data_IF_755669159375
#
_entry.id   IF_755669159375
#
_cell.length_a   1.000
_cell.length_b   1.000
_cell.length_c   1.000
_cell.angle_alpha   90.00
_cell.angle_beta   90.00
_cell.angle_gamma   90.00
#
_symmetry.space_group_name_H-M   'P 1'
#
loop_
_entity.id
_entity.type
_entity.pdbx_description
1 polymer ?
#
# COMPACT_ATOMS: atom_id res chain seq x y z
N UNK A 1 -13.18 -27.12 -18.73
CA UNK A 1 -14.01 -25.90 -18.96
C UNK A 1 -12.81 -25.14 -18.62
N UNK A 2 -11.88 -24.41 -20.07
CA UNK A 2 -11.11 -23.13 -19.54
C UNK A 2 -11.74 -21.96 -19.44
N UNK A 3 -11.59 -21.96 -17.99
CA UNK A 3 -12.08 -20.29 -17.58
C UNK A 3 -10.94 -19.84 -18.45
N UNK A 4 -11.33 -18.90 -19.53
CA UNK A 4 -10.37 -17.52 -20.02
C UNK A 4 -9.68 -17.31 -19.06
N UNK A 5 -8.70 -17.57 -18.86
CA UNK A 5 -7.92 -16.52 -17.91
C UNK A 5 -7.83 -15.10 -18.29
N UNK A 6 -8.72 -13.75 -18.01
CA UNK A 6 -8.94 -12.39 -18.09
C UNK A 6 -7.11 -11.98 -17.80
N UNK A 7 -7.02 -11.22 -19.06
CA UNK A 7 -5.66 -10.18 -19.18
C UNK A 7 -5.82 -9.03 -18.01
N UNK A 8 -5.13 -9.52 -16.68
CA UNK A 8 -4.97 -8.43 -15.73
C UNK A 8 -5.02 -6.86 -16.10
N UNK A 9 -3.97 -6.74 -17.01
CA UNK A 9 -3.75 -5.48 -18.13
C UNK A 9 -4.40 -5.10 -18.75
N UNK A 10 -5.66 -6.20 -19.50
CA UNK A 10 -6.78 -5.59 -20.64
C UNK A 10 -7.94 -4.83 -19.37
N UNK A 11 -7.96 -5.81 -18.08
CA UNK A 11 -9.22 -4.73 -17.30
C UNK A 11 -8.52 -3.51 -16.61
N UNK A 12 -7.25 -3.55 -16.39
CA UNK A 12 -6.57 -2.36 -15.69
C UNK A 12 -6.46 -1.36 -16.74
N UNK A 13 -6.66 -1.39 -18.01
CA UNK A 13 -6.35 -0.87 -19.18
C UNK A 13 -7.94 0.06 -18.73
N UNK A 14 -8.67 -0.42 -19.02
CA UNK A 14 -10.38 -0.37 -19.05
C UNK A 14 -10.43 0.74 -18.25
N UNK A 15 -9.92 0.03 -16.93
CA UNK A 15 -10.52 0.97 -16.00
C UNK A 15 -9.19 2.20 -15.57
N UNK A 16 -8.49 2.28 -16.32
CA UNK A 16 -7.41 3.64 -16.56
C UNK A 16 -8.26 4.56 -17.68
N UNK A 17 -8.83 4.00 -18.82
CA UNK A 17 -9.50 5.00 -19.72
C UNK A 17 -10.61 5.66 -18.95
N UNK A 18 -11.39 4.54 -18.23
CA UNK A 18 -12.44 5.42 -17.41
C UNK A 18 -12.04 6.51 -16.47
N UNK A 19 -10.86 6.44 -15.40
CA UNK A 19 -10.44 7.36 -14.67
C UNK A 19 -9.90 8.51 -15.62
N UNK A 20 -9.67 8.51 -16.64
CA UNK A 20 -9.29 9.73 -17.23
C UNK A 20 -10.57 10.63 -17.27
N UNK A 21 -11.68 9.82 -17.75
CA UNK A 21 -12.86 10.37 -18.33
C UNK A 21 -13.27 11.21 -16.90
N UNK A 22 -13.32 10.29 -16.37
CA UNK A 22 -13.71 10.72 -14.33
C UNK A 22 -12.88 12.28 -14.26
N UNK A 23 -11.66 11.99 -14.03
CA UNK A 23 -10.65 12.74 -13.41
C UNK A 23 -10.57 14.28 -14.54
N UNK A 24 -10.57 13.91 -16.10
CA UNK A 24 -10.59 15.05 -17.11
C UNK A 24 -8.63 15.02 -16.92
N UNK A 25 -7.92 14.26 -16.52
CA UNK A 25 -6.43 14.08 -16.61
C UNK A 25 -6.21 12.74 -17.83
N UNK A 26 -5.40 13.36 -18.81
CA UNK A 26 -4.47 12.72 -19.98
C UNK A 26 -3.93 11.24 -18.82
N UNK A 27 -2.79 11.78 -17.82
CA UNK A 27 -2.44 10.66 -17.17
C UNK A 27 -2.06 11.35 -15.60
N UNK A 28 -1.60 10.33 -14.90
CA UNK A 28 -0.51 10.83 -13.48
C UNK A 28 0.51 10.32 -13.56
N UNK A 29 1.40 10.65 -12.74
CA UNK A 29 2.93 10.54 -12.30
C UNK A 29 3.28 9.92 -11.38
N UNK A 30 2.11 9.63 -10.12
CA UNK A 30 2.43 8.77 -8.93
C UNK A 30 0.68 8.27 -8.66
N UNK A 31 0.99 7.35 -8.16
CA UNK A 31 -0.06 6.92 -7.18
C UNK A 31 0.83 6.54 -5.54
N UNK A 32 -0.18 6.60 -4.82
CA UNK A 32 -0.55 6.47 -3.37
C UNK A 32 -1.82 5.48 -3.02
N UNK A 33 -1.38 4.36 -2.58
CA UNK A 33 -2.58 3.29 -1.61
C UNK A 33 -2.49 4.01 -0.23
N UNK A 34 -3.49 4.08 0.28
CA UNK A 34 -3.64 4.80 1.58
C UNK A 34 -4.27 3.65 2.69
N UNK A 35 -3.17 2.68 3.31
CA UNK A 35 -3.57 1.66 4.21
C UNK A 35 -4.77 1.89 5.38
N UNK A 36 -4.63 1.33 6.55
CA UNK A 36 -5.47 1.36 7.77
C UNK A 36 -4.44 2.31 8.47
N UNK A 37 -5.36 3.70 9.14
CA UNK A 37 -4.73 4.04 9.76
C UNK A 37 -3.90 5.60 9.02
N UNK A 38 -3.82 5.24 7.65
CA UNK A 38 -3.36 6.34 6.78
C UNK A 38 -4.19 7.44 6.09
N UNK A 39 -6.09 7.13 6.20
CA UNK A 39 -6.79 7.71 5.80
C UNK A 39 -6.60 9.44 6.24
N UNK A 40 -6.38 9.65 7.29
CA UNK A 40 -6.39 11.14 7.73
C UNK A 40 -5.22 12.21 7.95
N UNK A 41 -3.87 11.36 7.36
CA UNK A 41 -3.05 12.08 6.39
C UNK A 41 -2.94 12.68 5.11
N UNK A 42 -4.65 11.92 4.13
CA UNK A 42 -4.94 12.67 3.09
C UNK A 42 -4.94 14.00 2.91
N UNK A 43 -5.97 14.40 4.36
CA UNK A 43 -6.19 15.63 4.37
C UNK A 43 -5.21 16.93 4.36
N UNK A 44 -3.87 16.53 4.30
CA UNK A 44 -2.90 17.35 4.47
C UNK A 44 -2.60 17.93 3.22
N UNK A 45 -2.84 16.91 1.79
CA UNK A 45 -2.66 17.41 0.61
C UNK A 45 -4.16 17.99 0.07
N UNK A 46 -4.52 18.43 1.08
CA UNK A 46 -5.61 19.96 0.20
C UNK A 46 -6.81 19.06 -0.62
N UNK A 47 -7.70 20.41 -0.95
CA UNK A 47 -8.51 19.63 -1.80
C UNK A 47 -8.49 18.79 -3.21
N UNK A 48 -8.94 17.65 -3.58
CA UNK A 48 -8.79 17.03 -4.79
C UNK A 48 -9.32 18.13 -5.91
N UNK A 49 -8.42 17.47 -7.24
CA UNK A 49 -9.47 18.04 -8.51
C UNK A 49 -10.41 17.31 -8.56
N UNK A 50 -10.59 15.92 -8.63
CA UNK A 50 -11.59 14.92 -8.40
C UNK A 50 -12.31 14.11 -7.15
N UNK A 51 -12.94 13.98 -6.79
CA UNK A 51 -12.92 12.62 -5.84
C UNK A 51 -14.01 11.50 -6.85
N UNK A 52 -13.63 10.45 -6.50
CA UNK A 52 -15.65 9.23 -7.14
C UNK A 52 -15.17 8.08 -6.26
N UNK A 53 -16.38 7.17 -6.47
CA UNK A 53 -16.36 6.25 -5.29
C UNK A 53 -15.29 4.86 -6.18
N UNK A 54 -14.45 4.14 -5.75
CA UNK A 54 -13.47 2.94 -6.81
C UNK A 54 -14.62 2.29 -7.41
N UNK A 55 -15.75 2.22 -6.82
CA UNK A 55 -17.00 1.28 -7.76
C UNK A 55 -17.44 2.10 -9.01
N UNK A 56 -17.18 3.02 -9.36
CA UNK A 56 -17.23 4.05 -10.94
C UNK A 56 -16.07 3.20 -11.60
N UNK A 57 -15.03 2.48 -11.28
CA UNK A 57 -13.99 2.06 -12.27
C UNK A 57 -14.30 0.27 -12.41
N UNK A 58 -14.10 -0.15 -13.61
CA UNK A 58 -14.25 -1.17 -14.10
C UNK A 58 -13.25 -2.51 -13.15
N UNK A 59 -13.86 -3.33 -12.42
CA UNK A 59 -12.71 -4.08 -12.14
C UNK A 59 -12.76 -3.78 -10.48
N UNK A 60 -13.10 -2.90 -9.83
CA UNK A 60 -13.07 -2.30 -8.40
C UNK A 60 -14.16 -3.19 -7.76
N UNK A 61 -13.80 -3.42 -6.76
CA UNK A 61 -14.82 -3.99 -6.08
C UNK A 61 -15.54 -2.92 -4.79
N UNK A 62 -16.85 -3.09 -4.42
CA UNK A 62 -16.76 -1.91 -2.92
C UNK A 62 -15.94 -2.51 -2.13
N UNK A 63 -15.82 -1.46 -1.16
CA UNK A 63 -14.71 -1.32 0.08
C UNK A 63 -15.48 -2.50 1.10
N UNK A 64 -14.89 -3.51 1.60
CA UNK A 64 -15.55 -4.90 2.72
C UNK A 64 -15.20 -4.27 3.88
N UNK A 65 -14.10 -3.56 4.13
CA UNK A 65 -13.16 -2.97 5.63
C UNK A 65 -14.25 -1.76 6.19
N UNK A 66 -14.84 -1.29 7.05
CA UNK A 66 -14.95 -0.44 7.67
C UNK A 66 -13.97 0.48 7.95
N UNK A 67 -14.01 1.91 7.61
CA UNK A 67 -13.24 2.82 7.78
C UNK A 67 -11.94 2.55 6.10
N UNK A 68 -12.04 1.95 5.11
CA UNK A 68 -11.67 1.89 3.77
C UNK A 68 -12.78 2.38 3.03
N UNK A 69 -12.04 4.33 2.70
CA UNK A 69 -12.53 5.34 2.31
C UNK A 69 -13.91 4.81 0.74
N UNK A 70 -13.27 3.80 0.28
CA UNK A 70 -13.13 3.13 -1.42
C UNK A 70 -13.70 4.33 -2.08
N UNK A 71 -12.56 5.27 -2.43
CA UNK A 71 -12.64 6.43 -3.31
C UNK A 71 -11.43 6.77 -3.72
N UNK A 72 -11.27 6.99 -4.92
CA UNK A 72 -10.37 7.28 -5.78
C UNK A 72 -10.32 9.14 -5.64
N UNK A 73 -8.88 9.67 -5.37
CA UNK A 73 -8.73 11.15 -5.86
C UNK A 73 -8.11 11.51 -6.57
N UNK A 74 -7.84 12.81 -7.16
CA UNK A 74 -7.35 13.06 -8.49
C UNK A 74 -6.67 14.38 -7.48
N UNK A 75 -5.36 14.79 -7.49
CA UNK A 75 -4.49 15.88 -7.30
C UNK A 75 -3.65 16.67 -8.25
N UNK A 76 -3.65 17.67 -8.10
CA UNK A 76 -2.38 18.51 -8.70
C UNK A 76 -1.72 18.80 -7.57
N UNK A 77 -0.23 18.31 -7.89
CA UNK A 77 0.78 18.70 -7.40
C UNK A 77 1.88 19.42 -7.89
N UNK A 78 1.94 20.98 -7.75
CA UNK A 78 3.01 21.94 -8.86
C UNK A 78 2.44 21.11 -10.46
N UNK A 79 3.54 20.78 -10.96
CA UNK A 79 3.36 20.41 -12.17
C UNK A 79 2.94 18.97 -12.78
N UNK A 80 3.10 18.13 -11.55
CA UNK A 80 2.74 16.73 -11.69
C UNK A 80 0.89 16.40 -10.55
N UNK A 81 0.67 14.96 -10.97
CA UNK A 81 -0.35 14.51 -10.92
C UNK A 81 -0.41 13.31 -9.59
N UNK A 82 -1.15 13.21 -8.98
CA UNK A 82 -1.07 12.49 -7.94
C UNK A 82 -2.41 11.88 -7.95
N UNK A 83 -2.55 10.42 -8.03
CA UNK A 83 -3.31 8.71 -7.74
C UNK A 83 -3.91 8.59 -6.26
N UNK A 84 -4.50 9.02 -5.45
CA UNK A 84 -4.97 8.69 -4.66
C UNK A 84 -5.91 7.56 -4.60
N UNK A 85 -5.46 6.47 -3.70
CA UNK A 85 -6.73 5.35 -3.51
C UNK A 85 -6.85 5.03 -2.10
N UNK A 86 -7.96 5.55 -1.50
CA UNK A 86 -8.36 5.69 -0.27
C UNK A 86 -8.73 4.50 0.39
N UNK A 87 -8.35 3.25 0.75
CA UNK A 87 -8.12 2.10 1.01
C UNK A 87 -7.96 1.40 -0.54
N UNK A 88 -7.95 -0.05 -0.10
CA UNK A 88 -7.37 -1.26 -0.57
C UNK A 88 -8.65 -2.72 -0.70
N UNK A 89 -7.80 -3.48 -2.01
CA UNK A 89 -8.65 -4.50 -1.80
C UNK A 89 -7.62 -5.28 -0.89
N UNK A 90 -8.06 -6.78 0.19
CA UNK A 90 -7.22 -7.28 1.22
C UNK A 90 -7.01 -8.85 0.40
N UNK A 91 -6.34 -9.62 0.26
CA UNK A 91 -6.53 -11.13 -0.23
C UNK A 91 -7.64 -11.54 0.69
N UNK A 92 -7.45 -11.55 1.94
CA UNK A 92 -8.94 -12.32 3.14
C UNK A 92 -10.24 -11.80 2.61
N UNK A 93 -10.59 -10.53 1.73
CA UNK A 93 -11.84 -10.49 0.98
C UNK A 93 -11.84 -11.91 0.23
N UNK A 94 -11.20 -12.77 0.12
CA UNK A 94 -11.63 -13.18 -0.63
C UNK A 94 -12.01 -13.36 -2.30
N UNK A 95 -11.59 -12.17 -2.56
CA UNK A 95 -11.35 -11.88 -4.30
C UNK A 95 -10.84 -12.30 -5.19
N UNK A 96 -9.76 -13.09 -4.49
CA UNK A 96 -8.14 -13.50 -5.21
C UNK A 96 -7.41 -12.50 -5.56
N UNK A 97 -6.44 -13.15 -5.93
CA UNK A 97 -4.94 -12.47 -6.05
C UNK A 97 -5.22 -11.49 -7.24
N UNK A 98 -5.62 -11.52 -8.32
CA UNK A 98 -5.93 -10.50 -9.39
C UNK A 98 -7.09 -9.03 -8.69
N UNK A 99 -7.50 -8.99 -7.93
CA UNK A 99 -8.41 -8.03 -7.35
C UNK A 99 -7.47 -7.12 -5.88
N UNK A 100 -6.81 -8.02 -5.71
CA UNK A 100 -5.82 -6.94 -4.87
C UNK A 100 -4.22 -6.09 -5.48
N UNK A 101 -3.87 -6.83 -7.20
CA UNK A 101 -3.27 -6.33 -8.27
C UNK A 101 -3.67 -5.10 -8.64
N UNK A 102 -5.59 -5.13 -8.91
CA UNK A 102 -6.02 -4.53 -9.73
C UNK A 102 -5.71 -3.11 -9.88
N UNK A 103 -5.65 -2.22 -8.33
CA UNK A 103 -5.75 -0.83 -8.10
C UNK A 103 -4.27 -0.36 -8.84
N UNK A 104 -2.89 -1.34 -8.37
CA UNK A 104 -1.39 -0.72 -8.82
C UNK A 104 -1.52 -0.76 -9.94
N UNK A 105 -2.14 -1.92 -10.71
CA UNK A 105 -1.99 -2.23 -12.73
C UNK A 105 -2.91 -1.10 -12.73
N UNK A 106 -4.12 -0.18 -12.44
CA UNK A 106 -4.63 0.46 -12.95
C UNK A 106 -4.40 1.87 -12.70
N UNK A 107 -3.87 2.12 -11.68
CA UNK A 107 -2.44 3.43 -11.69
C UNK A 107 -1.07 3.20 -12.38
N UNK A 108 -0.61 2.34 -12.87
CA UNK A 108 0.40 2.39 -13.72
C UNK A 108 -0.27 2.61 -15.02
N UNK A 109 -1.20 1.68 -15.44
CA UNK A 109 -2.16 1.70 -16.78
C UNK A 109 -2.47 3.21 -17.22
N UNK A 110 -2.85 4.03 -16.26
CA UNK A 110 -3.38 5.80 -16.46
C UNK A 110 -1.79 6.45 -16.38
N UNK A 111 -0.61 6.02 -16.10
CA UNK A 111 0.57 7.06 -16.40
C UNK A 111 1.62 6.65 -15.42
N UNK A 112 1.25 6.05 -13.87
CA UNK A 112 1.95 6.42 -13.08
C UNK A 112 3.08 5.76 -12.88
N UNK A 113 4.00 6.28 -13.00
CA UNK A 113 5.47 5.95 -12.87
C UNK A 113 5.90 5.12 -10.86
N UNK A 114 5.73 5.95 -10.35
CA UNK A 114 5.80 5.91 -9.18
C UNK A 114 4.42 5.60 -8.28
N UNK A 115 4.58 4.37 -7.62
CA UNK A 115 3.60 3.47 -6.66
C UNK A 115 4.16 3.91 -5.08
N UNK A 116 3.23 4.43 -4.55
CA UNK A 116 3.69 4.62 -2.99
C UNK A 116 2.69 3.85 -2.50
N UNK A 117 3.17 2.67 -1.60
CA UNK A 117 2.15 1.81 -0.90
C UNK A 117 2.55 1.96 0.87
N UNK A 118 0.96 2.59 1.54
CA UNK A 118 1.44 2.41 2.57
C UNK A 118 -0.04 1.60 3.63
N UNK A 119 0.64 1.11 5.26
CA UNK A 119 0.16 0.11 5.57
C UNK A 119 0.30 0.57 7.57
N UNK A 120 -1.00 -0.25 7.93
CA UNK A 120 -0.42 -0.02 9.29
C UNK A 120 -0.09 -1.32 9.32
N UNK A 121 0.61 -2.15 10.19
CA UNK A 121 2.02 -2.83 11.13
C UNK A 121 1.92 -3.24 12.05
N UNK A 122 2.29 -4.28 12.78
CA UNK A 122 2.83 -4.67 13.78
C UNK A 122 4.17 -4.59 13.99
N UNK A 123 4.82 -4.03 14.93
CA UNK A 123 6.28 -3.69 15.25
C UNK A 123 7.10 -5.21 15.79
N UNK A 124 7.84 -5.48 15.23
CA UNK A 124 8.53 -6.76 15.93
C UNK A 124 10.34 -6.22 16.71
N UNK A 125 10.81 -5.22 15.77
CA UNK A 125 12.13 -4.97 16.50
C UNK A 125 11.66 -4.39 17.82
N UNK A 126 12.35 -4.76 19.22
CA UNK A 126 13.01 -3.81 20.28
C UNK A 126 13.03 -2.59 20.28
N UNK A 127 12.19 -1.71 20.93
CA UNK A 127 12.13 -0.23 20.96
C UNK A 127 11.26 0.44 19.92
N UNK A 128 11.04 -0.54 18.87
CA UNK A 128 9.74 -0.05 18.10
C UNK A 128 8.58 0.44 19.11
N UNK A 129 7.35 1.78 18.19
CA UNK A 129 6.32 2.58 19.05
C UNK A 129 5.16 2.77 18.18
N UNK A 130 3.90 2.51 18.44
CA UNK A 130 3.09 3.07 17.81
C UNK A 130 3.18 4.28 17.82
N UNK A 131 3.01 4.94 16.07
CA UNK A 131 2.86 5.93 15.49
C UNK A 131 3.93 6.47 15.01
N UNK A 132 5.42 5.33 15.16
CA UNK A 132 6.77 5.19 14.05
C UNK A 132 6.29 4.97 12.72
N UNK A 133 6.86 5.98 11.66
CA UNK A 133 6.75 5.39 10.10
C UNK A 133 8.08 4.44 10.03
N UNK A 134 8.01 3.54 9.36
CA UNK A 134 9.32 3.11 8.96
C UNK A 134 9.02 2.51 6.98
N UNK A 135 10.45 2.64 6.43
CA UNK A 135 10.38 2.15 5.50
C UNK A 135 10.76 0.88 4.76
N UNK A 136 9.87 0.55 3.96
CA UNK A 136 10.37 -0.88 3.55
C UNK A 136 11.25 -0.94 2.76
N UNK A 137 12.17 -1.95 3.18
CA UNK A 137 13.75 -2.03 2.33
C UNK A 137 13.36 -3.45 1.67
N UNK A 138 12.85 -4.51 2.25
CA UNK A 138 12.35 -5.59 1.47
C UNK A 138 11.27 -6.58 2.07
N UNK A 139 10.68 -7.30 1.72
CA UNK A 139 9.66 -8.17 2.37
C UNK A 139 9.69 -9.83 2.18
N UNK A 140 9.08 -10.55 3.59
CA UNK A 140 8.24 -12.08 3.28
C UNK A 140 7.40 -12.08 2.56
N UNK A 141 7.22 -12.76 1.80
CA UNK A 141 5.81 -13.02 1.01
C UNK A 141 4.99 -13.92 1.65
N UNK A 142 4.40 -14.55 2.94
CA UNK A 142 4.05 -15.88 3.55
C UNK A 142 2.70 -15.79 2.98
N UNK A 143 2.04 -15.37 1.41
CA UNK A 143 0.41 -15.21 1.04
C UNK A 143 0.58 -16.78 0.38
N UNK A 144 1.34 -17.45 0.18
CA UNK A 144 1.45 -18.68 -0.83
C UNK A 144 0.90 -18.23 -1.84
N UNK A 145 1.05 -17.17 -2.29
CA UNK A 145 0.56 -16.80 -3.66
C UNK A 145 1.23 -15.37 -4.36
N UNK A 146 1.22 -15.32 -5.54
CA UNK A 146 1.42 -14.44 -6.65
C UNK A 146 0.21 -13.72 -7.03
N UNK A 147 0.76 -11.95 -7.49
CA UNK A 147 0.03 -11.72 -8.70
C UNK A 147 0.17 -11.82 -10.15
N UNK A 148 1.64 -12.49 -10.34
CA UNK A 148 1.89 -13.05 -11.68
C UNK A 148 1.38 -13.97 -12.30
N UNK A 149 0.96 -13.63 -13.61
CA UNK A 149 0.35 -14.90 -14.08
C UNK A 149 1.19 -15.29 -15.28
N UNK A 150 1.76 -16.89 -15.43
CA UNK A 150 1.75 -17.52 -16.91
C UNK A 150 3.67 -17.20 -16.59
N UNK A 151 4.58 -17.57 -17.12
CA UNK A 151 5.72 -17.88 -16.61
C UNK A 151 6.57 -16.20 -16.79
N UNK A 152 6.29 -15.63 -16.76
CA UNK A 152 6.66 -14.18 -16.32
C UNK A 152 7.72 -13.87 -15.14
N UNK A 153 8.78 -14.15 -15.10
CA UNK A 153 10.28 -13.93 -14.31
C UNK A 153 10.52 -12.36 -14.31
N UNK A 154 9.89 -11.88 -13.05
CA UNK A 154 10.03 -10.72 -12.31
C UNK A 154 11.28 -10.41 -11.50
N UNK A 155 12.55 -9.68 -11.80
CA UNK A 155 13.58 -9.45 -10.66
C UNK A 155 12.94 -8.32 -9.61
N UNK A 156 13.07 -9.09 -8.89
CA UNK A 156 12.74 -8.23 -7.08
C UNK A 156 13.96 -7.52 -6.46
N UNK A 157 15.10 -7.86 -6.51
CA UNK A 157 16.12 -7.47 -5.74
C UNK A 157 16.08 -6.29 -5.18
N UNK A 158 15.76 -5.61 -6.13
CA UNK A 158 15.44 -4.07 -5.67
C UNK A 158 14.15 -2.92 -5.49
N UNK A 159 12.79 -4.32 -5.21
CA UNK A 159 11.94 -3.89 -5.37
C UNK A 159 11.23 -2.54 -4.54
N UNK A 160 11.86 -2.31 -3.72
CA UNK A 160 11.66 -0.98 -2.93
C UNK A 160 12.73 -0.27 -2.85
N UNK A 161 12.11 0.47 -3.92
CA UNK A 161 13.69 1.81 -4.29
C UNK A 161 14.37 2.47 -3.51
N UNK A 162 15.97 2.21 -4.16
CA UNK A 162 16.70 2.93 -2.92
C UNK A 162 16.91 4.07 -3.01
N UNK A 163 16.79 4.83 -4.40
CA UNK A 163 16.16 5.66 -4.56
C UNK A 163 15.29 6.92 -3.74
N UNK A 164 13.97 6.03 -3.54
CA UNK A 164 13.00 6.52 -3.00
C UNK A 164 13.42 6.91 -1.69
N UNK A 165 13.56 5.44 -0.96
CA UNK A 165 13.88 5.23 0.25
C UNK A 165 15.20 6.45 0.39
N UNK A 166 16.26 6.82 0.14
CA UNK A 166 16.97 7.70 0.32
C UNK A 166 16.16 8.99 0.34
N UNK A 167 16.04 9.46 -0.59
CA UNK A 167 15.06 10.66 -0.56
C UNK A 167 14.10 10.91 0.51
N UNK A 168 13.63 9.80 1.07
CA UNK A 168 12.72 9.97 2.47
C UNK A 168 13.43 10.16 3.65
N UNK A 169 14.70 9.69 3.66
CA UNK A 169 15.95 9.89 4.82
C UNK A 169 16.10 11.43 4.74
N UNK A 170 16.36 12.33 3.75
CA UNK A 170 16.50 13.38 3.41
C UNK A 170 15.43 14.24 3.76
N UNK A 171 14.29 13.57 3.65
CA UNK A 171 13.23 14.30 4.40
C UNK A 171 12.82 14.38 5.64
N UNK A 172 13.42 13.12 6.20
CA UNK A 172 13.10 12.94 7.74
C UNK A 172 13.90 12.46 7.77
N UNK A 173 14.92 12.46 8.73
CA UNK A 173 16.03 11.84 8.85
C UNK A 173 16.00 10.43 10.29
N UNK A 174 14.99 10.99 10.95
CA UNK A 174 14.41 9.71 11.74
C UNK A 174 13.86 8.55 11.14
N UNK A 175 13.59 8.32 10.15
CA UNK A 175 13.03 7.25 9.26
C UNK A 175 13.91 6.08 9.51
N UNK A 176 13.85 4.79 9.86
CA UNK A 176 14.48 3.49 9.80
C UNK A 176 13.78 3.15 8.62
N UNK A 177 14.36 1.77 8.64
CA UNK A 177 13.92 0.97 7.85
C UNK A 177 13.98 -0.37 8.01
N UNK A 178 13.06 -0.97 7.26
CA UNK A 178 12.60 -2.91 8.02
C UNK A 178 12.36 -3.90 7.37
N UNK A 179 12.22 -4.65 7.03
CA UNK A 179 11.55 -6.40 6.10
C UNK A 179 10.19 -6.31 6.99
N UNK A 180 9.41 -5.98 5.90
CA UNK A 180 7.82 -6.24 6.23
C UNK A 180 7.92 -8.09 5.25
N UNK A 181 6.98 -8.15 6.19
CA UNK A 181 5.98 -9.61 6.16
C UNK A 181 4.42 -9.60 6.26
N UNK A 182 4.13 -9.95 4.98
CA UNK A 182 2.86 -10.55 4.57
C UNK A 182 2.38 -11.74 4.93
N UNK A 183 1.23 -11.62 6.18
CA UNK A 183 0.57 -13.37 6.07
C UNK A 183 -1.02 -12.60 5.50
N UNK A 184 -1.50 -13.54 5.04
CA UNK A 184 -3.03 -13.46 4.50
C UNK A 184 -4.00 -12.82 5.30
N UNK A 185 -4.55 -12.89 6.54
CA UNK A 185 -5.30 -12.25 7.73
C UNK A 185 -6.23 -13.51 7.37
N UNK A 186 -7.28 -12.87 7.87
CA UNK A 186 -8.14 -11.94 8.69
C UNK A 186 -7.42 -12.01 10.26
N UNK A 187 -7.12 -13.13 10.89
CA UNK A 187 -6.67 -13.32 12.00
C UNK A 187 -5.21 -12.65 12.10
N UNK A 188 -4.94 -12.14 13.72
CA UNK A 188 -3.24 -11.61 14.23
C UNK A 188 -2.93 -13.17 14.06
N UNK A 189 -1.30 -12.92 14.35
CA UNK A 189 -0.42 -13.88 14.47
C UNK A 189 -0.61 -14.47 15.84
N UNK A 190 0.09 -15.58 16.16
CA UNK A 190 -0.20 -16.02 17.45
C UNK A 190 1.13 -15.51 17.63
N UNK A 191 1.86 -15.72 19.34
CA UNK A 191 3.18 -15.36 19.38
C UNK A 191 4.55 -16.19 18.57
N UNK A 192 3.51 -17.36 18.58
CA UNK A 192 5.10 -18.12 18.14
C UNK A 192 5.04 -18.35 16.50
N UNK A 193 4.10 -17.59 15.77
CA UNK A 193 4.39 -17.11 14.23
C UNK A 193 5.15 -16.01 14.16
N UNK A 194 5.28 -15.06 15.47
CA UNK A 194 5.72 -13.74 15.61
C UNK A 194 7.43 -14.39 15.59
N UNK A 195 7.46 -15.24 16.70
CA UNK A 195 8.76 -15.65 16.87
C UNK A 195 9.18 -16.55 15.18
N UNK A 196 8.61 -17.17 14.76
CA UNK A 196 9.29 -17.72 13.51
C UNK A 196 9.46 -16.55 12.83
N UNK A 197 8.86 -15.65 12.38
CA UNK A 197 9.79 -14.70 11.21
C UNK A 197 10.25 -13.49 11.55
N UNK A 198 10.50 -13.05 13.26
CA UNK A 198 11.69 -12.79 13.92
C UNK A 198 12.97 -13.40 13.33
N UNK A 199 12.93 -14.85 13.71
CA UNK A 199 14.10 -15.55 13.33
C UNK A 199 14.26 -15.63 11.47
N UNK A 200 13.11 -15.29 10.49
CA UNK A 200 13.65 -15.46 9.25
C UNK A 200 14.31 -13.62 9.24
N UNK A 201 14.12 -12.68 10.34
CA UNK A 201 14.41 -11.31 9.82
C UNK A 201 13.75 -10.30 9.70
N UNK A 202 12.13 -10.35 9.90
CA UNK A 202 11.17 -9.56 9.93
C UNK A 202 11.65 -8.74 10.88
N UNK A 203 11.56 -6.98 10.76
CA UNK A 203 11.30 -6.25 11.72
C UNK A 203 9.13 -5.69 11.65
N UNK A 204 8.63 -5.85 10.69
CA UNK A 204 7.12 -5.42 10.67
C UNK A 204 6.06 -6.61 9.98
N UNK A 205 5.06 -6.70 10.35
CA UNK A 205 3.67 -7.46 9.93
C UNK A 205 2.94 -6.79 9.92
N UNK A 206 1.92 -7.64 9.01
CA UNK A 206 0.77 -6.73 8.43
C UNK A 206 -0.06 -7.81 6.93
N UNK A 207 -0.80 -7.56 6.58
CA UNK A 207 -2.06 -8.26 5.51
C UNK A 207 -2.13 -7.66 4.26
N UNK A 208 -0.98 -6.75 3.99
CA UNK A 208 -1.48 -6.06 2.91
C UNK A 208 0.09 -6.07 2.05
N UNK A 209 0.07 -5.32 1.00
CA UNK A 209 1.15 -4.69 0.30
C UNK A 209 2.57 -5.38 -0.75
N UNK A 210 3.01 -6.75 -0.15
CA UNK A 210 3.30 -7.53 -0.76
C UNK A 210 2.92 -7.92 -2.21
N UNK A 211 1.43 -8.03 -2.23
CA UNK A 211 1.59 -8.26 -3.88
C UNK A 211 0.96 -6.93 -4.22
N UNK A 212 0.93 -5.86 -3.65
CA UNK A 212 0.84 -4.66 -4.68
C UNK A 212 1.82 -4.67 -5.62
N UNK A 213 3.00 -4.61 -4.02
CA UNK A 213 4.35 -4.18 -4.77
C UNK A 213 5.20 -5.60 -6.04
N UNK A 214 4.90 -6.68 -6.14
CA UNK A 214 4.93 -7.53 -7.02
C UNK A 214 4.33 -6.89 -8.11
N UNK A 215 2.96 -6.88 -8.12
CA UNK A 215 2.68 -6.21 -9.15
C UNK A 215 2.76 -4.72 -9.42
N UNK A 216 2.82 -4.18 -9.07
CA UNK A 216 3.46 -2.52 -9.31
C UNK A 216 4.99 -3.05 -10.35
N UNK A 217 5.75 -3.77 -9.52
CA UNK A 217 6.97 -4.23 -10.29
C UNK A 217 7.12 -4.69 -11.67
N UNK A 218 6.11 -5.96 -11.95
CA UNK A 218 5.27 -6.56 -12.92
C UNK A 218 5.24 -5.44 -14.21
N UNK A 219 4.33 -4.56 -13.53
CA UNK A 219 3.49 -3.22 -14.49
C UNK A 219 5.00 -2.27 -14.98
N UNK A 220 6.07 -2.12 -14.21
CA UNK A 220 7.00 -1.46 -14.69
C UNK A 220 7.27 0.13 -13.95
N UNK A 221 6.37 0.41 -12.56
CA UNK A 221 6.37 1.20 -11.79
C UNK A 221 7.62 1.09 -10.79
N UNK A 222 8.69 2.12 -9.92
CA UNK A 222 8.99 2.16 -8.89
C UNK A 222 8.53 2.48 -7.89
N UNK A 223 8.91 1.67 -6.86
CA UNK A 223 7.61 1.02 -5.70
C UNK A 223 8.37 1.95 -4.40
N UNK A 224 7.54 2.40 -3.51
CA UNK A 224 8.06 2.84 -1.92
C UNK A 224 7.02 2.62 -1.44
N UNK A 225 7.50 1.59 -0.38
CA UNK A 225 6.64 1.02 1.12
C UNK A 225 7.12 1.89 2.59
N UNK A 226 6.13 2.43 3.01
CA UNK A 226 6.00 3.42 4.01
C UNK A 226 4.73 2.28 5.06
N UNK A 227 5.23 2.56 5.91
CA UNK A 227 4.55 1.25 7.34
C UNK A 227 4.36 2.38 8.20
N UNK A 228 2.98 2.51 8.97
CA UNK A 228 2.91 2.84 9.96
C UNK A 228 2.77 2.21 11.02
N UNK A 229 3.79 1.51 12.20
CA UNK A 229 3.58 0.98 13.00
C UNK A 229 2.71 1.31 14.31
N UNK A 230 1.22 0.09 13.92
CA UNK A 230 -0.04 0.76 14.78
C UNK A 230 -0.48 0.33 16.35
N UNK A 231 0.87 -1.17 16.12
CA UNK A 231 0.80 -1.56 17.79
C UNK A 231 1.78 -3.07 17.46
N UNK A 232 2.40 -3.11 18.81
CA UNK A 232 3.29 -3.99 18.78
C UNK A 232 3.20 -5.86 18.30
N UNK A 233 3.68 -6.77 17.70
CA UNK A 233 3.09 -7.36 17.27
C UNK A 233 2.80 -8.72 18.33
N UNK A 234 1.72 -9.31 18.33
CA UNK A 234 1.30 -10.69 19.19
C UNK A 234 2.41 -11.07 20.28
N UNK A 235 1.85 -11.40 21.46
CA UNK A 235 3.02 -11.84 22.34
C UNK A 235 4.20 -10.60 22.79
N UNK A 236 4.38 -9.58 21.82
CA UNK A 236 5.31 -8.44 22.60
C UNK A 236 4.98 -7.82 23.79
N UNK A 237 3.59 -6.94 24.06
CA UNK A 237 3.30 -6.57 24.40
C UNK A 237 2.71 -6.70 25.61
N UNK A 238 1.98 -8.11 25.43
CA UNK A 238 1.27 -8.96 26.69
C UNK A 238 -0.47 -8.22 26.63
N UNK A 239 -0.21 -7.33 25.79
CA UNK A 239 -1.20 -6.44 25.51
C UNK A 239 -2.49 -7.46 24.31
N UNK A 240 -4.01 -8.01 24.31
CA UNK A 240 -4.36 -8.67 23.45
C UNK A 240 -4.63 -7.56 21.93
N UNK A 241 -4.70 -7.64 20.72
CA UNK A 241 -4.38 -6.72 19.86
C UNK A 241 -5.90 -6.40 19.64
N UNK A 242 -5.84 -5.50 19.01
CA UNK A 242 -7.53 -5.00 18.27
C UNK A 242 -7.28 -4.02 17.34
N UNK A 243 -8.34 -3.60 15.99
CA UNK A 243 -7.93 -3.07 15.23
C UNK A 243 -8.32 -1.56 15.23
N UNK A 244 -9.34 -1.01 16.45
CA UNK A 244 -9.45 -0.07 17.14
C UNK A 244 -8.08 1.05 17.22
N UNK A 245 -6.82 -0.16 17.80
CA UNK A 245 -5.59 0.97 18.43
C UNK A 245 -4.90 1.01 16.92
N UNK A 246 -5.38 0.52 15.82
CA UNK A 246 -4.73 0.77 15.04
C UNK A 246 -5.40 2.29 14.06
N UNK A 247 -6.92 2.34 13.94
CA UNK A 247 -7.45 3.45 13.99
C UNK A 247 -6.92 4.89 14.59
N UNK A 248 -6.65 4.60 16.08
CA UNK A 248 -6.18 5.64 17.13
C UNK A 248 -4.63 5.80 16.88
N UNK A 249 -3.71 5.10 16.71
CA UNK A 249 -2.36 4.99 16.16
C UNK A 249 -1.96 6.41 14.70
N UNK A 250 -3.43 5.81 13.69
CA UNK A 250 -3.35 6.45 12.06
C UNK A 250 -3.65 7.88 12.69
N UNK A 251 -4.98 8.30 14.03
CA UNK A 251 -5.28 9.33 14.28
C UNK A 251 -4.11 10.52 14.80
N UNK A 252 -3.67 9.98 15.72
CA UNK A 252 -2.81 10.48 16.26
C UNK A 252 -1.14 10.74 15.48
N UNK A 253 -1.09 10.16 14.31
CA UNK A 253 0.11 10.80 13.45
C UNK A 253 -0.11 11.23 12.44
N UNK A 254 -1.28 11.53 12.23
CA UNK A 254 -1.85 12.05 10.60
C UNK A 254 -1.62 13.23 10.44
N UNK A 255 -0.72 14.04 10.96
CA UNK A 255 0.03 15.38 11.27
C UNK A 255 1.16 14.75 10.29
N UNK A 256 2.15 14.16 11.43
CA UNK A 256 3.19 13.75 10.98
C UNK A 256 3.27 13.11 9.44
N UNK A 257 2.35 12.08 9.25
CA UNK A 257 2.31 11.21 8.21
C UNK A 257 1.80 12.31 6.74
N UNK A 258 0.86 13.41 6.89
CA UNK A 258 0.61 14.22 6.40
C UNK A 258 1.44 14.92 5.31
N UNK A 259 2.77 15.61 6.34
CA UNK A 259 3.93 16.52 6.01
C UNK A 259 4.52 15.48 5.33
N UNK A 260 5.31 14.14 5.75
CA UNK A 260 5.88 13.21 4.71
C UNK A 260 5.47 13.07 4.00
N UNK A 261 3.92 12.91 3.22
CA UNK A 261 3.35 12.41 2.17
C UNK A 261 3.40 13.53 1.66
N UNK A 262 3.25 14.97 1.86
CA UNK A 262 3.42 15.77 0.97
C UNK A 262 4.70 16.36 0.52
N UNK A 263 5.60 16.48 1.59
CA UNK A 263 7.12 16.19 0.93
C UNK A 263 7.61 15.55 -0.03
N UNK A 264 6.63 13.94 0.03
CA UNK A 264 7.72 12.50 -0.86
C UNK A 264 6.71 12.96 -1.81
N UNK A 265 5.53 13.61 -2.12
CA UNK A 265 5.08 14.15 -3.24
C UNK A 265 5.02 14.66 -4.31
N UNK A 266 5.95 15.81 -3.39
CA UNK A 266 6.39 16.86 -3.72
C UNK A 266 8.43 16.63 -4.60
N UNK A 267 8.52 15.72 -4.18
CA UNK A 267 10.06 15.46 -4.66
C UNK A 267 10.12 14.48 -5.50
N UNK A 268 9.00 13.59 -5.96
CA UNK A 268 9.12 12.35 -6.82
C UNK A 268 8.93 12.96 -8.48
#
# INVERSE_FOLDING_TARGET
VNASVTDPFADATAAAARLRELTGAESHDVALVMGSGWAPAAEALGAPEAEFPVTELPGFPPPAVEGHGGKIRSYKIGDKRALLFLGRTHYYEGRGVAAVAHGVRTAVAAGCKTVVLTNGCGGLREGMKPGQPVLISDHLNLTATSPIVGANFVDLTDLYSPRLRAMCKEIDETLEEGVYVQFPGPHYETPAEINMIRVMGADLVGMSTVLEAIAAREAGAEVLGISLVTNLAAGISGEPLNHEEVLQAGRDSAARMGKLLTQVLARI
#
